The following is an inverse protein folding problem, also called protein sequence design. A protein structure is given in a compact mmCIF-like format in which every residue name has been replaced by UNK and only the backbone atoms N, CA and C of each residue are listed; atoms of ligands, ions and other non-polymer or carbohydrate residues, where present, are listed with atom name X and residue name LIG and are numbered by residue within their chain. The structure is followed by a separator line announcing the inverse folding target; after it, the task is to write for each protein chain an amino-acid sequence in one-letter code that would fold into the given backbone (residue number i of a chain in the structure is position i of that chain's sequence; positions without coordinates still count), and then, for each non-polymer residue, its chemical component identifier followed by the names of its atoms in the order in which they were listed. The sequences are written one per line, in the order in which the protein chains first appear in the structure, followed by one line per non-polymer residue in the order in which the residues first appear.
data_IF_120818069465
#
_entry.id   IF_120818069465
#
_cell.length_a   1.000
_cell.length_b   1.000
_cell.length_c   1.000
_cell.angle_alpha   90.00
_cell.angle_beta   90.00
_cell.angle_gamma   90.00
#
_symmetry.space_group_name_H-M   'P 1'
#
loop_
_entity.id
_entity.type
_entity.pdbx_description
1 polymer ?
#
# COMPACT_ATOMS: atom_id res chain seq x y z
N UNK A 1 33.90 -28.37 0.46
CA UNK A 1 33.90 -27.86 1.88
C UNK A 1 31.89 -27.23 2.29
N UNK A 2 31.60 -27.49 2.79
CA UNK A 2 30.35 -27.50 3.06
C UNK A 2 29.29 -25.84 3.87
N UNK A 3 28.49 -24.99 3.46
CA UNK A 3 27.72 -24.27 3.56
C UNK A 3 26.89 -24.83 4.48
N UNK A 4 26.85 -24.44 6.02
CA UNK A 4 25.92 -24.65 6.79
C UNK A 4 24.72 -24.79 6.65
N UNK A 5 23.79 -25.27 7.38
CA UNK A 5 22.44 -25.37 7.67
C UNK A 5 22.18 -24.37 8.76
N UNK A 6 21.12 -23.00 8.42
CA UNK A 6 21.23 -22.80 9.91
C UNK A 6 19.79 -22.88 10.19
N UNK A 7 18.90 -23.36 11.13
CA UNK A 7 17.49 -23.39 11.63
C UNK A 7 16.29 -23.35 10.54
N UNK A 8 16.08 -24.26 10.62
CA UNK A 8 14.39 -24.79 10.99
C UNK A 8 13.30 -24.34 11.81
N UNK A 9 13.33 -23.33 11.32
CA UNK A 9 11.92 -22.42 12.19
C UNK A 9 10.99 -23.71 11.43
N UNK A 10 9.90 -24.30 13.07
CA UNK A 10 9.06 -24.69 12.51
C UNK A 10 8.00 -23.73 12.37
N UNK A 11 7.72 -23.34 11.35
CA UNK A 11 6.24 -22.75 11.30
C UNK A 11 5.28 -23.09 11.74
N UNK A 12 4.59 -22.35 12.71
CA UNK A 12 3.30 -22.37 13.43
C UNK A 12 2.34 -22.09 12.10
N UNK A 13 1.71 -23.12 11.10
CA UNK A 13 0.80 -22.31 10.78
C UNK A 13 -0.16 -21.95 10.85
N UNK A 14 -0.57 -20.99 10.66
CA UNK A 14 -1.87 -19.97 10.60
C UNK A 14 -2.85 -20.65 11.26
N UNK A 15 -3.07 -22.06 10.69
CA UNK A 15 -4.69 -22.85 10.66
C UNK A 15 -4.39 -23.63 12.34
N UNK A 16 -3.51 -23.19 13.19
CA UNK A 16 -3.47 -23.53 14.50
C UNK A 16 -3.69 -22.78 15.45
N UNK A 17 -3.39 -21.12 15.47
CA UNK A 17 -3.94 -20.08 16.17
C UNK A 17 -4.75 -19.80 16.24
N UNK A 18 -5.51 -19.89 15.15
CA UNK A 18 -7.08 -19.65 15.34
C UNK A 18 -7.65 -20.84 15.93
N UNK A 19 -7.55 -22.56 16.44
CA UNK A 19 -7.58 -23.17 16.49
C UNK A 19 -8.02 -23.32 18.31
N UNK A 20 -6.59 -22.57 18.67
CA UNK A 20 -6.23 -22.62 20.05
C UNK A 20 -6.56 -21.55 20.53
N UNK A 21 -7.16 -20.36 20.02
CA UNK A 21 -8.03 -19.18 20.94
C UNK A 21 -9.11 -19.70 21.20
N UNK A 22 -9.90 -20.53 21.15
CA UNK A 22 -11.49 -21.11 21.08
C UNK A 22 -11.75 -21.93 22.65
N UNK A 23 -10.90 -22.21 23.35
CA UNK A 23 -11.17 -23.55 24.39
C UNK A 23 -10.08 -22.89 25.62
N UNK A 24 -10.51 -21.84 26.64
CA UNK A 24 -10.55 -22.43 28.61
C UNK A 24 -10.00 -21.12 28.65
N UNK A 25 -11.37 -21.42 29.92
CA UNK A 25 -11.11 -20.71 31.44
C UNK A 25 -11.79 -19.24 31.58
N UNK A 26 -13.02 -18.82 32.92
CA UNK A 26 -13.57 -18.15 33.12
C UNK A 26 -12.74 -17.36 34.05
N UNK A 27 -13.06 -16.15 34.65
CA UNK A 27 -14.57 -15.54 35.11
C UNK A 27 -14.50 -14.32 35.63
N UNK A 28 -15.45 -13.11 35.31
CA UNK A 28 -15.02 -12.14 35.64
C UNK A 28 -17.02 -10.86 35.45
N UNK A 29 -17.42 -10.45 36.24
CA UNK A 29 -18.71 -10.12 35.93
C UNK A 29 -18.90 -8.52 35.80
N UNK A 30 -19.47 -7.92 34.61
CA UNK A 30 -20.45 -6.80 34.60
C UNK A 30 -19.87 -5.54 34.80
N UNK A 31 -20.50 -4.73 33.56
CA UNK A 31 -21.33 -4.03 33.15
C UNK A 31 -21.41 -3.23 32.25
N UNK A 32 -22.91 -3.06 31.64
CA UNK A 32 -23.12 -2.31 30.28
C UNK A 32 -22.48 -1.09 29.36
N UNK A 33 -22.51 -0.73 28.47
CA UNK A 33 -23.99 -0.80 27.48
C UNK A 33 -23.54 -0.77 25.92
N UNK A 34 -24.41 -1.21 25.25
CA UNK A 34 -24.72 -0.79 24.09
C UNK A 34 -23.79 -1.50 22.57
N UNK A 35 -23.57 -2.13 22.20
CA UNK A 35 -23.00 -2.64 21.07
C UNK A 35 -23.77 -3.52 19.93
N UNK A 36 -23.66 -2.54 18.96
CA UNK A 36 -24.82 -2.77 17.55
C UNK A 36 -24.75 -4.49 17.44
N UNK A 37 -25.97 -5.04 17.34
CA UNK A 37 -26.34 -6.38 16.43
C UNK A 37 -25.80 -6.09 15.16
N UNK A 38 -24.97 -6.63 15.01
CA UNK A 38 -24.44 -6.68 13.47
C UNK A 38 -24.57 -8.00 13.15
N UNK A 39 -25.57 -8.46 12.75
CA UNK A 39 -25.79 -10.23 11.92
C UNK A 39 -24.40 -10.10 11.28
N UNK A 40 -23.84 -10.88 11.66
CA UNK A 40 -22.59 -11.74 11.14
C UNK A 40 -23.64 -12.70 9.88
N UNK A 41 -23.44 -12.03 9.04
CA UNK A 41 -23.71 -12.70 7.91
C UNK A 41 -23.34 -13.82 7.59
N UNK A 42 -22.59 -14.51 7.89
CA UNK A 42 -22.04 -15.75 7.44
C UNK A 42 -22.60 -16.05 5.76
N UNK A 43 -21.59 -15.38 5.20
CA UNK A 43 -21.74 -15.65 3.72
C UNK A 43 -20.55 -17.05 3.76
N UNK A 44 -21.27 -17.99 4.74
CA UNK A 44 -21.05 -19.48 4.62
C UNK A 44 -20.45 -19.66 3.15
N UNK A 45 -19.19 -19.38 2.53
CA UNK A 45 -18.61 -20.13 1.04
C UNK A 45 -18.71 -21.93 1.40
N UNK A 46 -19.48 -22.47 1.33
CA UNK A 46 -19.45 -23.71 1.64
C UNK A 46 -18.40 -24.96 2.47
N UNK A 47 -18.26 -25.43 3.13
CA UNK A 47 -17.75 -26.89 3.28
C UNK A 47 -17.13 -27.68 1.85
N UNK A 48 -15.69 -27.38 2.17
CA UNK A 48 -15.47 -28.92 0.34
C UNK A 48 -15.37 -30.22 1.26
N UNK A 49 -17.32 -30.05 1.03
CA UNK A 49 -17.55 -31.77 0.97
C UNK A 49 -16.86 -31.90 -0.57
N UNK A 50 -16.39 -33.47 -0.70
CA UNK A 50 -15.30 -34.02 -1.52
C UNK A 50 -16.57 -34.19 -3.15
N UNK A 51 -18.12 -34.06 -3.05
CA UNK A 51 -19.22 -33.91 -4.12
C UNK A 51 -19.84 -32.76 -4.41
N UNK A 52 -19.58 -31.27 -4.45
CA UNK A 52 -19.55 -30.43 -4.72
C UNK A 52 -18.43 -30.01 -6.43
N UNK A 53 -19.21 -28.91 -7.04
CA UNK A 53 -18.47 -28.44 -8.62
C UNK A 53 -16.95 -27.74 -7.97
N UNK A 54 -16.04 -28.34 -8.58
CA UNK A 54 -14.83 -28.02 -8.66
C UNK A 54 -14.35 -26.77 -9.03
N UNK A 55 -14.30 -26.04 -7.88
CA UNK A 55 -13.65 -24.92 -8.03
C UNK A 55 -12.55 -23.84 -8.34
N UNK A 56 -12.66 -23.49 -9.56
CA UNK A 56 -11.30 -23.09 -9.78
C UNK A 56 -10.86 -21.73 -10.39
N UNK A 57 -10.10 -21.24 -9.60
CA UNK A 57 -9.69 -19.70 -9.89
C UNK A 57 -8.18 -19.61 -10.59
N UNK A 58 -8.78 -18.49 -11.44
CA UNK A 58 -7.49 -18.77 -13.06
C UNK A 58 -7.11 -17.27 -13.10
N UNK A 59 -5.86 -17.12 -13.56
CA UNK A 59 -5.90 -15.69 -14.64
C UNK A 59 -6.83 -15.36 -15.84
N UNK A 60 -7.46 -14.71 -15.78
CA UNK A 60 -8.08 -13.96 -16.92
C UNK A 60 -7.66 -14.37 -18.31
N UNK A 61 -6.72 -14.35 -18.60
CA UNK A 61 -6.08 -14.79 -19.73
C UNK A 61 -6.70 -16.68 -20.19
N UNK A 62 -7.09 -17.33 -19.14
CA UNK A 62 -7.28 -18.29 -18.83
C UNK A 62 -8.81 -18.57 -18.86
N UNK A 63 -9.26 -17.36 -18.93
CA UNK A 63 -11.27 -17.97 -18.73
C UNK A 63 -11.74 -18.01 -19.94
N UNK A 64 -11.47 -18.34 -21.19
CA UNK A 64 -12.55 -18.53 -22.10
C UNK A 64 -12.12 -20.01 -22.30
N UNK A 65 -10.73 -20.52 -22.64
CA UNK A 65 -9.75 -21.60 -22.31
C UNK A 65 -10.62 -22.85 -21.29
N UNK A 66 -10.90 -22.37 -20.15
CA UNK A 66 -10.99 -22.85 -18.72
C UNK A 66 -12.71 -22.90 -18.91
N UNK A 67 -13.26 -22.18 -19.17
CA UNK A 67 -15.03 -22.12 -19.37
C UNK A 67 -15.83 -22.65 -20.41
N UNK A 68 -15.23 -22.82 -21.43
CA UNK A 68 -15.61 -23.76 -22.50
C UNK A 68 -14.73 -25.08 -23.11
N UNK A 69 -13.57 -24.84 -23.35
CA UNK A 69 -12.29 -25.62 -23.66
C UNK A 69 -12.21 -26.94 -22.55
N UNK A 70 -12.00 -26.45 -21.47
CA UNK A 70 -11.45 -27.29 -19.90
C UNK A 70 -13.17 -27.91 -19.68
N UNK A 71 -14.07 -27.04 -19.87
CA UNK A 71 -15.08 -27.56 -19.23
C UNK A 71 -16.07 -28.52 -20.01
N UNK A 72 -16.07 -28.62 -21.70
CA UNK A 72 -16.18 -29.35 -21.99
C UNK A 72 -15.62 -31.01 -22.21
N UNK A 73 -14.54 -30.75 -21.75
CA UNK A 73 -13.36 -31.82 -21.48
C UNK A 73 -13.88 -32.59 -20.10
N UNK A 74 -14.11 -32.53 -19.40
CA UNK A 74 -14.30 -33.23 -18.01
C UNK A 74 -15.69 -33.06 -17.73
N UNK A 75 -15.64 -34.79 -17.16
CA UNK A 75 -17.60 -35.44 -16.86
C UNK A 75 -17.72 -34.33 -15.34
N UNK A 76 -16.79 -33.66 -14.71
CA UNK A 76 -17.10 -32.97 -13.67
C UNK A 76 -17.63 -31.57 -13.40
N UNK A 77 -18.60 -31.14 -12.42
CA UNK A 77 -19.48 -29.89 -12.51
C UNK A 77 -17.58 -28.71 -12.45
N UNK A 78 -17.76 -27.76 -13.11
CA UNK A 78 -16.48 -26.54 -12.89
C UNK A 78 -17.15 -25.70 -12.42
N UNK A 79 -16.55 -24.79 -11.88
CA UNK A 79 -16.86 -23.29 -11.31
C UNK A 79 -15.68 -22.49 -11.52
N UNK A 80 -15.15 -21.40 -12.62
CA UNK A 80 -14.23 -20.76 -13.33
C UNK A 80 -14.96 -19.36 -12.37
N UNK A 81 -13.85 -18.98 -11.65
CA UNK A 81 -13.57 -17.47 -11.31
C UNK A 81 -12.29 -17.07 -11.99
N UNK A 82 -12.18 -15.83 -12.66
CA UNK A 82 -11.18 -15.47 -13.45
C UNK A 82 -10.74 -13.77 -12.88
N UNK A 83 -9.58 -13.90 -12.40
CA UNK A 83 -8.76 -12.02 -12.25
C UNK A 83 -7.53 -12.13 -12.82
N UNK A 84 -6.69 -10.96 -12.53
CA UNK A 84 -5.17 -10.78 -12.65
C UNK A 84 -4.94 -12.17 -11.83
N UNK A 85 -3.49 -12.58 -12.53
CA UNK A 85 -3.21 -13.66 -11.79
C UNK A 85 -2.49 -13.15 -10.54
N UNK A 86 -1.88 -12.10 -10.38
CA UNK A 86 -1.40 -11.25 -8.90
C UNK A 86 -2.57 -11.13 -7.94
N UNK A 87 -3.66 -10.80 -8.83
CA UNK A 87 -5.24 -10.47 -7.88
C UNK A 87 -5.30 -12.25 -7.55
N UNK A 88 -5.90 -13.06 -8.08
CA UNK A 88 -5.72 -14.66 -7.82
C UNK A 88 -5.37 -15.02 -7.03
N UNK A 89 -4.02 -14.94 -7.20
CA UNK A 89 -2.62 -15.74 -5.89
C UNK A 89 -3.13 -14.45 -4.57
N UNK A 90 -3.65 -13.23 -4.48
CA UNK A 90 -3.82 -12.99 -3.22
C UNK A 90 -4.99 -13.30 -2.11
N UNK A 91 -5.98 -13.30 -2.88
CA UNK A 91 -7.06 -14.09 -2.85
C UNK A 91 -6.80 -15.59 -2.00
N UNK A 92 -5.80 -16.35 -2.63
CA UNK A 92 -5.47 -17.36 -1.99
C UNK A 92 -4.77 -17.40 -0.66
N UNK A 93 -3.61 -16.58 -1.43
CA UNK A 93 -2.60 -16.05 0.09
C UNK A 93 -3.24 -15.53 1.44
N UNK A 94 -4.10 -14.78 0.98
CA UNK A 94 -5.01 -13.83 2.24
C UNK A 94 -6.33 -14.79 2.52
N UNK A 95 -6.64 -16.26 2.59
CA UNK A 95 -7.65 -16.92 2.51
C UNK A 95 -9.25 -16.24 2.60
N UNK A 96 -9.15 -15.37 0.98
CA UNK A 96 -10.75 -15.04 1.04
C UNK A 96 -11.04 -15.44 0.00
N UNK A 97 -9.99 -16.74 -1.01
CA UNK A 97 -10.47 -17.55 -1.36
C UNK A 97 -10.25 -18.94 -0.89
N UNK A 98 -10.40 -20.11 -1.15
CA UNK A 98 -9.67 -21.65 -0.98
C UNK A 98 -10.09 -22.06 -2.58
N UNK A 99 -9.96 -22.41 -3.51
CA UNK A 99 -10.29 -22.66 -4.89
C UNK A 99 -9.80 -24.27 -4.96
N UNK A 100 -10.42 -24.99 -5.01
CA UNK A 100 -9.54 -26.78 -5.73
C UNK A 100 -8.62 -26.34 -6.46
N UNK A 101 -8.41 -25.55 -7.65
CA UNK A 101 -7.69 -25.51 -8.61
C UNK A 101 -6.81 -23.64 -8.31
N UNK A 102 -5.60 -23.58 -8.61
CA UNK A 102 -5.49 -22.15 -8.84
C UNK A 102 -4.39 -22.50 -9.96
N UNK A 103 -5.22 -21.33 -11.15
CA UNK A 103 -4.33 -21.28 -12.36
C UNK A 103 -3.91 -19.95 -12.84
N UNK A 104 -2.47 -19.65 -12.70
CA UNK A 104 -1.70 -18.84 -12.61
C UNK A 104 -0.93 -18.44 -14.09
N UNK A 105 -1.08 -17.17 -14.66
CA UNK A 105 -0.14 -16.72 -15.99
C UNK A 105 1.29 -16.88 -15.83
N UNK A 106 1.78 -16.80 -14.70
CA UNK A 106 3.21 -16.90 -14.28
C UNK A 106 3.81 -17.20 -13.24
N UNK A 107 4.68 -18.60 -13.11
CA UNK A 107 4.67 -19.65 -12.00
C UNK A 107 5.63 -18.76 -10.90
N UNK A 108 6.05 -17.80 -11.44
CA UNK A 108 6.76 -17.10 -10.16
C UNK A 108 5.90 -16.35 -8.95
N UNK A 109 4.85 -16.36 -8.95
CA UNK A 109 3.44 -16.33 -7.83
C UNK A 109 3.30 -16.89 -7.41
N UNK A 110 3.62 -18.25 -7.39
CA UNK A 110 3.43 -19.50 -6.55
C UNK A 110 4.37 -19.48 -5.57
N UNK A 111 5.76 -18.80 -5.58
CA UNK A 111 6.76 -18.56 -4.60
C UNK A 111 7.08 -17.10 -3.65
N UNK A 112 6.38 -16.19 -4.71
CA UNK A 112 6.65 -15.21 -4.49
C UNK A 112 5.42 -14.31 -3.76
N UNK A 113 4.03 -14.45 -4.26
CA UNK A 113 3.11 -14.37 -3.83
C UNK A 113 2.27 -14.95 -2.48
N UNK A 114 2.21 -16.32 -2.56
CA UNK A 114 1.48 -17.66 -1.62
C UNK A 114 2.40 -17.20 -0.79
N UNK A 115 3.88 -17.70 -1.20
CA UNK A 115 4.86 -17.84 0.36
C UNK A 115 5.02 -16.59 0.69
N UNK A 116 4.86 -15.56 0.58
CA UNK A 116 4.97 -13.87 1.14
C UNK A 116 3.64 -13.53 1.88
N UNK A 117 3.87 -13.17 3.17
CA UNK A 117 2.58 -12.94 4.32
C UNK A 117 2.23 -11.36 3.64
N UNK A 118 3.14 -10.72 3.08
CA UNK A 118 1.96 -9.33 3.05
C UNK A 118 3.19 -8.64 1.45
N UNK A 119 2.70 -8.08 0.90
CA UNK A 119 3.14 -6.85 -0.62
C UNK A 119 2.89 -5.84 -0.21
N UNK A 120 3.93 -5.10 -0.67
CA UNK A 120 3.58 -3.66 -0.69
C UNK A 120 4.38 -2.99 -2.27
N UNK A 121 3.49 -2.15 -2.67
CA UNK A 121 4.56 -1.30 -4.02
C UNK A 121 4.31 -0.13 -4.06
N UNK A 122 5.27 0.50 -4.53
CA UNK A 122 5.79 1.75 -5.14
C UNK A 122 5.50 2.44 -6.11
N UNK A 123 5.41 3.86 -6.46
CA UNK A 123 5.63 4.91 -7.77
C UNK A 123 7.03 5.12 -8.16
N UNK A 124 6.79 4.86 -9.56
CA UNK A 124 8.10 4.28 -10.01
C UNK A 124 9.17 6.35 -10.00
N UNK A 125 10.28 6.09 -9.51
CA UNK A 125 10.76 7.08 -8.79
C UNK A 125 11.45 8.23 -10.48
N UNK A 126 11.67 7.80 -11.42
CA UNK A 126 11.77 8.33 -12.45
C UNK A 126 10.47 9.24 -13.02
N UNK A 127 9.76 8.85 -12.53
CA UNK A 127 8.36 9.41 -13.41
C UNK A 127 7.29 10.09 -12.19
N UNK A 128 7.47 9.91 -11.09
CA UNK A 128 6.71 10.64 -10.36
C UNK A 128 7.98 11.17 -8.66
N UNK A 129 7.19 12.18 -8.23
CA UNK A 129 7.98 12.45 -7.06
C UNK A 129 7.56 11.83 -5.48
N UNK A 130 6.50 11.61 -5.53
CA UNK A 130 6.00 9.99 -4.95
C UNK A 130 7.25 8.81 -4.58
N UNK A 131 7.62 8.21 -6.25
CA UNK A 131 8.31 7.56 -5.86
C UNK A 131 9.84 7.56 -5.54
N UNK A 132 10.72 8.94 -5.68
CA UNK A 132 11.58 9.07 -5.11
C UNK A 132 11.86 9.41 -3.96
N UNK A 133 10.54 10.23 -3.65
CA UNK A 133 10.71 10.68 -2.15
C UNK A 133 10.61 8.50 -1.35
N UNK A 134 9.81 7.72 -1.68
CA UNK A 134 9.94 6.39 -1.45
C UNK A 134 10.99 5.76 -1.05
N UNK A 135 12.02 6.36 -2.24
CA UNK A 135 13.18 5.76 -2.15
C UNK A 135 13.99 6.42 -0.83
N UNK A 136 14.09 7.71 -0.73
CA UNK A 136 14.33 8.41 0.35
C UNK A 136 13.53 7.96 1.76
N UNK A 137 12.86 8.02 1.81
CA UNK A 137 12.15 7.58 3.35
C UNK A 137 12.49 5.92 3.67
N UNK A 138 12.86 5.18 2.60
CA UNK A 138 13.28 4.10 3.32
C UNK A 138 14.69 3.93 2.96
N UNK A 139 15.60 4.66 2.73
CA UNK A 139 17.14 5.05 2.93
C UNK A 139 17.48 5.73 4.80
N UNK A 140 16.04 6.81 4.55
CA UNK A 140 16.63 6.73 5.90
C UNK A 140 15.83 5.97 7.21
N UNK A 141 14.71 5.02 6.72
CA UNK A 141 14.58 4.36 7.57
C UNK A 141 15.32 3.20 7.83
N UNK A 142 15.86 2.95 6.74
CA UNK A 142 17.43 1.45 6.43
C UNK A 142 18.46 2.18 7.76
N UNK A 143 18.80 3.40 8.18
CA UNK A 143 19.59 3.92 9.24
C UNK A 143 18.57 4.22 10.64
N UNK A 144 17.23 4.14 10.17
CA UNK A 144 16.76 4.92 11.52
C UNK A 144 16.00 3.48 12.58
N UNK A 145 16.24 2.53 11.39
CA UNK A 145 15.69 0.91 12.11
C UNK A 145 16.75 0.23 12.24
N UNK A 146 17.96 0.36 12.03
CA UNK A 146 19.43 -0.26 12.33
C UNK A 146 19.45 -1.41 11.07
N UNK A 147 18.52 -1.14 9.96
CA UNK A 147 18.03 -2.44 9.12
C UNK A 147 18.52 -2.05 7.80
N UNK A 148 19.76 -2.64 7.46
CA UNK A 148 20.68 -2.34 6.59
C UNK A 148 20.13 -3.26 5.29
N UNK A 149 19.90 -2.68 3.76
CA UNK A 149 19.51 -3.44 2.70
C UNK A 149 17.60 -3.01 2.56
N UNK A 150 17.07 -2.93 3.80
CA UNK A 150 15.91 -2.63 3.88
C UNK A 150 15.50 -1.60 2.46
N UNK A 151 15.76 -0.85 1.67
CA UNK A 151 15.88 -0.50 0.77
C UNK A 151 15.59 -1.00 -0.49
N UNK A 152 16.73 -1.93 -0.55
CA UNK A 152 16.78 -3.27 -1.62
C UNK A 152 16.15 -4.25 -1.73
N UNK A 153 15.56 -4.75 -0.18
CA UNK A 153 14.65 -5.66 0.29
C UNK A 153 13.29 -5.30 -0.15
N UNK A 154 12.59 -4.13 -0.44
CA UNK A 154 11.58 -3.55 -0.93
C UNK A 154 11.26 -3.40 -2.05
N UNK A 155 12.22 -2.60 -3.06
CA UNK A 155 12.29 -1.82 -4.48
C UNK A 155 13.02 -3.22 -5.52
N UNK A 156 11.97 -3.69 -6.54
CA UNK A 156 12.19 -3.82 -7.64
C UNK A 156 12.57 -2.96 -8.82
N UNK A 157 13.95 -2.31 -9.08
CA UNK A 157 14.06 -1.48 -10.20
C UNK A 157 13.81 -2.12 -11.51
N UNK A 158 12.86 -3.25 -12.03
CA UNK A 158 12.35 -3.45 -13.22
C UNK A 158 10.42 -3.23 -12.84
N UNK A 159 10.46 -2.93 -11.66
CA UNK A 159 9.19 -2.43 -11.45
C UNK A 159 9.03 -0.84 -12.39
N UNK A 160 8.07 -0.62 -13.25
CA UNK A 160 7.31 0.84 -13.96
C UNK A 160 5.67 1.05 -13.45
N UNK A 161 5.53 1.53 -12.62
CA UNK A 161 4.17 2.07 -12.29
C UNK A 161 4.31 3.73 -12.33
N UNK A 162 3.32 4.27 -13.09
CA UNK A 162 2.34 5.73 -12.33
C UNK A 162 1.76 5.91 -11.13
N UNK A 163 1.88 6.22 -10.37
CA UNK A 163 0.97 7.05 -8.84
C UNK A 163 -0.05 6.57 -9.87
N UNK A 164 -1.38 6.80 -10.23
CA UNK A 164 -2.23 6.39 -10.64
C UNK A 164 -2.30 4.68 -10.62
N UNK A 165 -1.64 3.93 -11.37
CA UNK A 165 -1.30 2.86 -11.16
C UNK A 165 -1.45 2.01 -9.84
N UNK A 166 -1.06 2.83 -9.15
CA UNK A 166 -0.50 2.23 -7.81
C UNK A 166 -1.80 1.99 -6.86
N UNK A 167 -2.68 2.95 -7.03
CA UNK A 167 -3.70 3.67 -6.25
C UNK A 167 -4.96 2.57 -6.50
N UNK A 168 -4.83 2.07 -7.79
CA UNK A 168 -5.94 1.31 -8.55
C UNK A 168 -5.41 0.41 -8.48
N UNK A 169 -4.53 -0.39 -7.95
CA UNK A 169 -3.75 -2.05 -7.39
C UNK A 169 -4.19 -2.07 -6.25
N UNK A 170 -3.77 -0.72 -5.26
CA UNK A 170 -4.42 -1.08 -3.61
C UNK A 170 -5.82 -1.66 -3.88
N UNK A 171 -6.64 -0.42 -4.59
CA UNK A 171 -8.08 -0.91 -4.54
C UNK A 171 -8.82 -2.19 -4.88
N UNK A 172 -7.78 -2.86 -6.07
CA UNK A 172 -8.23 -4.26 -6.39
C UNK A 172 -7.75 -5.38 -5.74
N UNK A 173 -7.35 -5.13 -4.64
CA UNK A 173 -6.26 -5.94 -3.73
C UNK A 173 -5.15 -6.18 -4.13
N UNK A 174 -5.14 -5.98 -5.36
CA UNK A 174 -3.16 -6.20 -5.79
C UNK A 174 -2.26 -5.34 -5.19
N UNK A 175 -2.16 -5.07 -4.07
CA UNK A 175 -1.15 -4.65 -2.96
C UNK A 175 -2.45 -4.80 -1.70
N UNK A 176 -1.25 -5.12 -0.68
CA UNK A 176 -1.37 -5.39 0.83
C UNK A 176 -1.55 -3.40 1.00
N UNK A 177 -0.16 -3.04 1.24
CA UNK A 177 -0.13 -1.77 1.35
C UNK A 177 0.51 -0.65 -0.10
N UNK A 178 0.41 0.56 0.14
CA UNK A 178 0.67 1.73 -0.71
C UNK A 178 1.62 2.77 -0.02
N UNK A 179 2.84 3.25 -0.44
CA UNK A 179 3.27 4.22 0.20
C UNK A 179 3.12 5.49 -0.90
N UNK A 180 1.82 6.49 0.30
CA UNK A 180 1.51 7.89 -0.51
C UNK A 180 1.63 8.86 0.97
N UNK A 181 1.63 10.04 -0.40
CA UNK A 181 1.10 11.37 0.68
C UNK A 181 -0.27 10.56 1.91
N UNK A 182 -0.24 11.77 2.70
CA UNK A 182 -1.28 11.66 3.80
C UNK A 182 -2.38 12.31 3.13
N UNK A 183 -2.23 13.35 2.76
CA UNK A 183 -3.31 14.10 1.74
C UNK A 183 -4.25 12.91 0.59
N UNK A 184 -3.51 12.03 0.13
CA UNK A 184 -4.43 11.22 -0.62
C UNK A 184 -4.81 9.78 -0.47
N UNK A 185 -4.21 9.82 1.64
CA UNK A 185 -5.11 8.90 1.94
C UNK A 185 -6.76 9.04 2.49
N UNK A 186 -6.20 10.61 3.09
CA UNK A 186 -7.15 11.39 3.74
C UNK A 186 -8.35 11.70 2.46
N UNK A 187 -7.69 12.32 1.48
CA UNK A 187 -9.10 12.60 0.09
C UNK A 187 -9.59 11.03 -0.09
N UNK A 188 -9.55 9.80 0.01
CA UNK A 188 -9.97 8.52 -0.41
C UNK A 188 -10.48 7.83 0.87
N UNK A 189 -10.49 8.66 2.31
CA UNK A 189 -10.72 7.77 3.12
C UNK A 189 -10.34 6.58 3.94
N UNK A 190 -8.95 6.25 3.28
CA UNK A 190 -7.97 4.66 3.65
C UNK A 190 -7.58 4.86 4.98
N UNK A 191 -7.97 3.75 5.47
CA UNK A 191 -6.60 3.51 6.58
C UNK A 191 -5.05 3.76 6.72
N UNK A 192 -4.55 4.37 7.33
CA UNK A 192 -3.36 4.94 7.45
C UNK A 192 -1.92 4.53 8.49
N UNK A 193 -0.90 4.17 8.51
CA UNK A 193 0.08 4.18 9.40
C UNK A 193 1.27 5.54 9.01
N UNK A 194 1.19 6.53 10.32
CA UNK A 194 2.10 7.65 10.10
C UNK A 194 3.78 7.12 10.30
N UNK A 195 4.39 7.32 9.38
CA UNK A 195 5.77 7.17 9.28
C UNK A 195 6.27 8.30 10.00
N UNK A 196 7.17 8.10 10.99
CA UNK A 196 7.71 8.76 12.41
C UNK A 196 8.75 9.89 11.44
N UNK A 197 8.65 11.27 12.41
CA UNK A 197 9.16 11.99 11.61
C UNK A 197 10.65 12.16 10.76
N UNK A 198 11.33 11.22 12.11
CA UNK A 198 12.72 10.58 11.18
C UNK A 198 13.08 10.47 9.54
N UNK A 199 12.14 9.75 8.68
CA UNK A 199 11.77 9.20 7.94
C UNK A 199 10.34 9.97 6.98
N UNK A 200 9.42 10.00 7.14
CA UNK A 200 8.50 10.78 6.93
C UNK A 200 8.75 11.82 5.89
N UNK A 201 9.26 12.86 5.75
CA UNK A 201 9.98 13.62 5.35
C UNK A 201 9.20 15.20 5.12
N UNK A 202 8.34 15.24 6.49
CA UNK A 202 7.73 16.39 6.33
C UNK A 202 7.91 17.05 7.97
N UNK A 203 9.12 17.07 8.50
CA UNK A 203 9.68 17.76 9.73
C UNK A 203 10.15 18.72 8.77
N UNK A 204 10.18 20.47 9.00
CA UNK A 204 11.12 21.07 8.70
C UNK A 204 12.56 21.18 9.47
N UNK A 205 12.41 20.65 10.37
CA UNK A 205 13.74 20.78 11.82
C UNK A 205 14.58 19.61 11.21
N UNK A 206 14.08 18.67 10.60
CA UNK A 206 15.30 17.40 9.93
C UNK A 206 15.89 17.68 8.41
N UNK A 207 15.68 18.46 7.78
CA UNK A 207 16.02 19.30 6.53
C UNK A 207 17.53 18.58 6.72
N UNK A 208 18.34 18.83 7.15
CA UNK A 208 20.26 18.42 7.55
C UNK A 208 19.99 16.80 7.40
N UNK A 209 19.47 16.08 7.60
CA UNK A 209 19.09 14.63 7.80
C UNK A 209 18.32 13.84 6.77
N UNK A 210 17.55 14.15 5.97
CA UNK A 210 16.45 14.32 4.88
C UNK A 210 17.92 14.15 3.93
N UNK A 211 18.13 15.27 3.63
CA UNK A 211 19.36 15.45 2.41
C UNK A 211 20.91 14.39 2.20
N UNK A 212 20.90 13.44 3.41
CA UNK A 212 21.32 12.20 3.30
C UNK A 212 21.01 11.38 2.24
N UNK A 213 19.52 11.20 1.53
CA UNK A 213 18.96 10.97 1.00
C UNK A 213 19.22 11.72 -0.05
N UNK A 214 19.46 10.44 -1.33
CA UNK A 214 19.70 10.77 -2.69
C UNK A 214 19.27 10.54 -4.14
N UNK A 215 18.34 10.87 -4.95
CA UNK A 215 18.65 10.17 -6.27
C UNK A 215 18.80 10.72 -7.88
N UNK A 216 19.30 10.40 -8.59
CA UNK A 216 19.77 10.90 -10.00
C UNK A 216 18.41 10.57 -10.64
N UNK A 217 17.57 11.41 -11.39
CA UNK A 217 16.56 11.39 -12.40
C UNK A 217 16.93 11.16 -13.89
N UNK A 218 16.58 10.62 -14.15
CA UNK A 218 17.20 10.01 -16.03
C UNK A 218 17.49 11.17 -16.74
N UNK A 219 17.21 12.36 -16.55
CA UNK A 219 17.65 13.94 -16.86
C UNK A 219 19.04 14.27 -16.84
N UNK A 220 19.54 13.44 -15.93
CA UNK A 220 21.02 13.69 -15.02
C UNK A 220 21.00 14.69 -13.76
N UNK A 221 19.89 14.82 -13.54
CA UNK A 221 19.72 15.84 -11.65
C UNK A 221 19.69 15.08 -10.96
N UNK A 222 20.52 15.34 -10.32
CA UNK A 222 20.19 14.43 -8.66
C UNK A 222 18.82 15.37 -8.00
N UNK A 223 18.02 14.60 -7.30
CA UNK A 223 17.28 14.97 -6.10
C UNK A 223 17.85 14.88 -5.23
N UNK A 224 17.49 15.40 -4.11
CA UNK A 224 18.29 15.50 -2.50
C UNK A 224 16.65 15.23 -1.67
N UNK A 225 16.78 14.53 -0.52
CA UNK A 225 15.47 14.92 0.45
C UNK A 225 15.69 15.99 0.85
N UNK A 226 14.50 16.53 1.09
CA UNK A 226 13.92 17.37 1.91
C UNK A 226 12.69 17.35 2.15
N UNK A 227 11.91 18.55 3.22
CA UNK A 227 10.52 18.27 3.71
C UNK A 227 9.83 18.29 2.05
N UNK A 228 8.58 17.57 2.14
CA UNK A 228 7.71 17.65 1.58
C UNK A 228 6.67 18.92 1.51
N UNK A 229 7.47 20.17 0.68
CA UNK A 229 6.52 20.91 0.74
C UNK A 229 6.28 21.60 -0.56
N UNK A 230 4.85 22.15 -0.94
CA UNK A 230 4.03 22.14 -1.74
C UNK A 230 4.31 23.86 -2.18
N UNK A 231 4.23 24.67 -3.28
CA UNK A 231 4.06 26.08 -3.35
C UNK A 231 3.20 26.21 -4.25
N UNK A 232 2.80 27.40 -4.30
CA UNK A 232 2.18 28.03 -5.37
C UNK A 232 2.42 29.23 -5.69
N UNK A 233 1.93 29.98 -6.69
CA UNK A 233 2.55 31.32 -7.26
C UNK A 233 1.53 32.16 -8.27
N UNK A 234 1.19 33.11 -7.37
CA UNK A 234 -0.21 34.16 -8.12
C UNK A 234 1.15 34.80 -9.57
N UNK A 235 0.25 34.67 -10.63
CA UNK A 235 0.86 34.52 -12.16
C UNK A 235 0.54 36.57 -11.66
N UNK A 236 -0.34 36.79 -11.37
CA UNK A 236 -1.30 38.32 -11.91
C UNK A 236 -1.94 38.78 -10.30
N UNK A 237 -1.38 40.45 -10.45
CA UNK A 237 -2.12 41.11 -9.27
C UNK A 237 -3.09 41.14 -9.03
N UNK A 238 -4.15 41.85 -8.08
CA UNK A 238 -4.80 42.22 -8.02
C UNK A 238 -5.79 41.37 -7.01
N UNK A 239 -6.91 42.34 -6.01
CA UNK A 239 -7.93 41.95 -4.69
C UNK A 239 -8.33 40.23 -5.18
N UNK A 240 -9.02 40.01 -6.20
CA UNK A 240 -9.49 39.03 -6.42
C UNK A 240 -8.41 37.60 -6.51
N UNK A 241 -7.33 38.05 -7.25
CA UNK A 241 -6.53 36.90 -7.17
C UNK A 241 -5.73 36.45 -5.54
N UNK A 242 -5.37 37.89 -4.78
CA UNK A 242 -4.81 38.01 -3.27
C UNK A 242 -6.10 37.21 -2.58
N UNK A 243 -6.95 37.87 -2.55
CA UNK A 243 -8.37 36.89 -1.39
C UNK A 243 -8.03 34.85 -1.54
N UNK A 244 -8.16 34.80 -2.93
CA UNK A 244 -8.07 33.65 -3.36
C UNK A 244 -6.74 32.40 -3.08
N UNK A 245 -5.54 33.65 -3.21
CA UNK A 245 -4.41 32.84 -2.92
C UNK A 245 -4.41 32.41 -1.70
N UNK A 246 -4.32 33.88 -0.61
CA UNK A 246 -4.00 33.54 0.64
C UNK A 246 -5.07 32.30 1.03
N UNK A 247 -6.21 32.23 0.67
CA UNK A 247 -6.86 30.65 1.48
C UNK A 247 -6.39 29.49 0.77
N UNK A 248 -5.88 29.86 -0.85
CA UNK A 248 -5.03 28.55 -0.89
C UNK A 248 -3.97 27.98 -0.44
N UNK A 249 -3.44 29.06 0.02
CA UNK A 249 -1.95 29.15 0.62
C UNK A 249 -1.98 28.80 2.26
N UNK A 250 -2.76 29.22 3.08
CA UNK A 250 -2.98 29.52 4.82
C UNK A 250 -4.35 29.03 4.88
N UNK A 251 -5.40 28.41 4.48
CA UNK A 251 -6.62 28.15 4.49
C UNK A 251 -6.60 26.54 5.63
N UNK A 252 -7.57 27.06 6.75
CA UNK A 252 -7.56 25.59 7.51
C UNK A 252 -7.54 24.35 6.79
N UNK A 253 -8.82 24.70 5.22
CA UNK A 253 -9.34 23.55 4.93
C UNK A 253 -8.26 22.72 4.61
N UNK A 254 -7.07 23.10 4.32
CA UNK A 254 -5.39 21.86 4.15
C UNK A 254 -5.98 21.29 5.09
N UNK A 255 -6.21 21.55 6.52
CA UNK A 255 -5.78 20.18 7.36
C UNK A 255 -6.86 19.04 7.50
N UNK A 256 -8.16 19.44 6.74
CA UNK A 256 -8.88 18.64 6.79
C UNK A 256 -9.06 17.54 5.40
N UNK A 257 -7.86 17.85 4.89
CA UNK A 257 -7.45 17.54 3.51
C UNK A 257 -6.10 16.94 3.72
N UNK A 258 -5.81 16.60 5.07
CA UNK A 258 -4.28 15.74 5.65
C UNK A 258 -3.28 16.69 5.10
N UNK A 259 -3.23 17.96 5.09
CA UNK A 259 -1.84 18.81 5.35
C UNK A 259 -1.17 19.08 6.35
N UNK A 260 -0.40 18.74 7.18
CA UNK A 260 0.18 19.85 7.91
C UNK A 260 0.39 21.10 7.72
N UNK A 261 0.42 22.04 8.73
CA UNK A 261 0.79 23.38 8.84
C UNK A 261 2.21 23.63 9.93
N UNK A 262 3.20 23.62 9.86
CA UNK A 262 3.85 23.64 10.73
C UNK A 262 3.81 25.21 10.23
N UNK A 263 4.53 25.84 12.13
CA UNK A 263 4.11 27.26 12.13
C UNK A 263 5.22 28.16 11.13
N UNK A 264 6.38 27.37 10.90
CA UNK A 264 7.21 28.01 9.84
C UNK A 264 6.70 28.29 8.33
N UNK A 265 5.26 27.63 8.02
CA UNK A 265 4.96 27.68 6.80
C UNK A 265 3.40 28.53 6.91
N UNK A 266 2.91 29.47 5.99
CA UNK A 266 3.64 29.56 4.59
C UNK A 266 4.90 30.36 4.79
N UNK A 267 5.79 30.24 3.81
CA UNK A 267 6.90 31.11 3.83
C UNK A 267 6.30 31.83 2.13
N UNK A 268 7.21 33.05 2.09
CA UNK A 268 6.97 33.75 0.73
C UNK A 268 8.55 33.96 0.20
N UNK A 269 8.77 33.37 -0.72
CA UNK A 269 10.32 33.77 -1.42
C UNK A 269 9.78 35.42 -2.61
N UNK A 270 11.33 35.82 -2.84
CA UNK A 270 11.06 36.58 -4.17
C UNK A 270 10.25 37.88 -3.68
N UNK A 271 10.26 38.58 -4.75
CA UNK A 271 9.29 40.04 -4.70
C UNK A 271 7.69 39.72 -4.48
N UNK A 272 7.84 39.44 -3.42
CA UNK A 272 6.44 39.46 -2.70
C UNK A 272 5.74 40.62 -2.63
N UNK A 273 4.82 40.98 -3.56
CA UNK A 273 4.20 41.92 -3.38
C UNK A 273 2.86 42.33 -1.84
N UNK A 274 2.83 43.35 -1.24
CA UNK A 274 2.82 43.93 -0.17
C UNK A 274 1.10 43.09 0.17
N UNK A 275 0.61 43.23 -0.84
CA UNK A 275 -0.97 42.41 -0.56
C UNK A 275 -1.12 41.10 -0.70
N UNK A 276 0.26 40.22 -0.42
CA UNK A 276 0.02 38.93 0.11
C UNK A 276 1.23 38.28 1.24
N UNK A 277 1.76 39.58 1.94
CA UNK A 277 2.39 39.18 3.19
C UNK A 277 1.13 39.51 4.33
N UNK A 278 0.67 38.08 4.38
CA UNK A 278 0.07 38.02 5.98
C UNK A 278 0.69 38.23 7.11
#
# INVERSE_FOLDING_TARGET
MPIQRSAEYEGVTRRTLLQTAGAAGATGIAAAIGGCVGSVGSAAGTNGGRDGPVSVLAAGSLQLALSEGFRASVDREIRVEAHGSVTAARLVAEGKRDPDILALADPVLFDSVLATDWHVDFATPDLDPLGYRTLFSLALASDHYDRPGLRDDLTDPRQVYPETSLLSRFETGDLDAAVVYRSMAVDRGYDYVDLPAAVDLGDPARTAEYRTASYELPTGRTVRGAPVTYAAVARYGGERVADVYERLVAGEYLGDHGFARPDALPEYSGDVPRDYRV
#
